data_IF_699335659593
#
_entry.id   IF_699335659593
#
_cell.length_a   1.000
_cell.length_b   1.000
_cell.length_c   1.000
_cell.angle_alpha   90.00
_cell.angle_beta   90.00
_cell.angle_gamma   90.00
#
_symmetry.space_group_name_H-M   'P 1'
#
loop_
_entity.id
_entity.type
_entity.pdbx_description
1 polymer ?
#
# COMPACT_ATOMS: atom_id res chain seq x y z
N UNK A 1 3.32 15.01 32.05
CA UNK A 1 2.81 14.50 30.48
C UNK A 1 1.93 13.89 29.83
N UNK A 2 0.71 14.36 29.51
CA UNK A 2 -0.18 14.03 28.65
C UNK A 2 0.27 12.84 27.96
N UNK A 3 -1.20 11.60 28.60
CA UNK A 3 -1.24 10.63 28.09
C UNK A 3 -1.23 10.51 26.39
N UNK A 4 -1.39 11.22 25.79
CA UNK A 4 -1.29 11.58 24.15
C UNK A 4 -0.29 11.72 23.82
N UNK A 5 0.51 12.37 24.49
CA UNK A 5 1.75 12.54 24.49
C UNK A 5 3.18 11.16 24.09
N UNK A 6 2.49 10.45 25.23
CA UNK A 6 3.18 9.47 25.34
C UNK A 6 3.02 8.15 24.18
N UNK A 7 1.66 7.98 23.90
CA UNK A 7 1.47 7.34 22.69
C UNK A 7 2.16 7.64 21.76
N UNK A 8 2.29 9.10 21.08
CA UNK A 8 2.70 9.49 19.64
C UNK A 8 4.23 9.11 20.12
N UNK A 9 5.44 9.63 21.15
CA UNK A 9 6.45 9.20 21.10
C UNK A 9 6.90 7.52 21.31
N UNK A 10 5.77 6.38 21.56
CA UNK A 10 6.03 5.54 21.13
C UNK A 10 6.36 5.40 19.73
N UNK A 11 5.28 5.52 19.37
CA UNK A 11 4.96 5.39 17.64
C UNK A 11 5.80 5.90 16.83
N UNK A 12 6.20 7.53 17.45
CA UNK A 12 7.36 8.29 16.04
C UNK A 12 8.56 7.28 16.69
N UNK A 13 8.87 6.41 18.08
CA UNK A 13 9.95 5.70 18.04
C UNK A 13 10.63 4.52 17.30
N UNK A 14 8.89 3.91 17.29
CA UNK A 14 8.29 2.38 16.12
C UNK A 14 9.16 2.76 14.76
N UNK A 15 8.19 3.97 14.55
CA UNK A 15 8.27 4.45 13.10
C UNK A 15 10.12 4.93 12.75
N UNK A 16 10.39 5.52 13.55
CA UNK A 16 12.08 5.45 13.15
C UNK A 16 12.65 4.55 13.36
N UNK A 17 12.57 3.31 13.63
CA UNK A 17 13.22 2.09 13.87
C UNK A 17 12.74 1.16 12.48
N UNK A 18 11.70 1.17 12.12
CA UNK A 18 11.67 0.52 11.03
C UNK A 18 11.65 1.67 9.42
N UNK A 19 11.96 2.70 9.95
CA UNK A 19 12.12 3.75 8.42
C UNK A 19 13.63 3.98 8.05
N UNK A 20 14.69 3.22 9.68
CA UNK A 20 16.07 3.05 9.71
C UNK A 20 16.48 1.76 9.56
N UNK A 21 15.54 0.73 9.05
CA UNK A 21 16.12 -0.47 9.04
C UNK A 21 16.81 -0.53 7.63
N UNK A 22 17.71 -1.42 7.80
CA UNK A 22 18.33 -2.02 6.64
C UNK A 22 17.33 -2.21 5.09
N UNK A 23 16.47 -3.25 6.33
CA UNK A 23 15.12 -3.85 5.21
C UNK A 23 14.48 -2.82 4.39
N UNK A 24 13.93 -1.67 5.23
CA UNK A 24 13.36 -0.49 4.83
C UNK A 24 13.94 -0.03 3.51
N UNK A 25 15.37 0.43 3.79
CA UNK A 25 16.09 0.41 2.17
C UNK A 25 16.09 -0.38 1.22
N UNK A 26 16.52 -1.59 1.51
CA UNK A 26 16.58 -2.85 0.46
C UNK A 26 15.06 -3.29 -0.57
N UNK A 27 13.58 -2.71 0.60
CA UNK A 27 12.20 -3.24 0.28
C UNK A 27 12.03 -1.67 -0.99
N UNK A 28 12.77 -0.41 -0.41
CA UNK A 28 12.32 0.90 -1.09
C UNK A 28 13.26 1.12 -2.25
N UNK A 29 14.45 -0.08 -2.47
CA UNK A 29 15.06 0.38 -3.74
C UNK A 29 14.12 -0.75 -4.60
N UNK A 30 14.03 -2.24 -4.14
CA UNK A 30 13.46 -2.85 -5.04
C UNK A 30 12.34 -2.39 -5.71
N UNK A 31 11.11 -1.97 -4.67
CA UNK A 31 10.32 -1.18 -5.05
C UNK A 31 10.28 0.25 -6.60
N UNK A 32 11.27 0.88 -6.27
CA UNK A 32 11.61 1.99 -7.36
C UNK A 32 11.68 1.10 -8.66
N UNK A 33 12.94 -0.01 -8.42
CA UNK A 33 13.39 -0.73 -9.63
C UNK A 33 12.06 -1.00 -9.93
N UNK A 34 11.09 -1.98 -9.78
CA UNK A 34 9.97 -2.67 -9.99
C UNK A 34 9.19 -1.35 -10.49
N UNK A 35 8.96 -0.01 -10.04
CA UNK A 35 7.89 0.79 -10.80
C UNK A 35 8.70 1.46 -11.73
N UNK A 36 10.15 1.91 -12.20
CA UNK A 36 11.23 2.11 -13.29
C UNK A 36 10.75 1.16 -14.79
N UNK A 37 11.11 -0.40 -14.23
CA UNK A 37 10.99 -1.34 -15.28
C UNK A 37 9.63 -0.93 -15.82
N UNK A 38 8.42 -0.95 -15.32
CA UNK A 38 7.22 -1.19 -15.50
C UNK A 38 6.54 0.13 -16.05
N UNK A 39 7.47 1.53 -15.77
CA UNK A 39 7.16 3.10 -16.34
C UNK A 39 7.60 3.33 -17.73
N UNK A 40 8.92 2.49 -17.57
CA UNK A 40 9.69 2.89 -18.53
C UNK A 40 9.56 3.00 -20.46
N UNK A 41 8.68 2.04 -20.62
CA UNK A 41 8.04 2.55 -21.75
C UNK A 41 7.01 3.47 -21.79
N UNK A 42 6.16 4.46 -20.90
CA UNK A 42 5.70 5.41 -21.16
C UNK A 42 6.93 6.73 -21.29
N UNK A 43 7.92 5.97 -20.38
CA UNK A 43 8.90 7.33 -20.22
C UNK A 43 9.80 8.03 -21.76
N UNK A 44 9.97 6.20 -22.09
CA UNK A 44 10.90 6.93 -23.47
C UNK A 44 9.72 7.71 -24.37
N UNK A 45 8.32 6.76 -24.36
CA UNK A 45 7.29 7.46 -25.42
C UNK A 45 7.39 9.16 -25.11
N UNK A 46 6.94 9.63 -24.19
CA UNK A 46 7.27 11.12 -23.62
C UNK A 46 8.73 11.73 -24.34
N UNK A 47 9.41 11.09 -24.07
CA UNK A 47 11.18 11.30 -24.23
C UNK A 47 11.36 11.78 -26.12
N UNK A 48 10.67 10.62 -26.59
CA UNK A 48 11.35 10.42 -28.13
C UNK A 48 10.32 11.38 -29.15
N UNK A 49 9.09 11.57 -28.75
CA UNK A 49 7.96 12.24 -29.06
C UNK A 49 7.82 13.85 -28.46
N UNK A 50 8.55 13.97 -27.29
CA UNK A 50 8.61 15.31 -26.55
C UNK A 50 6.90 15.37 -25.65
N UNK A 51 6.30 14.70 -25.54
CA UNK A 51 4.97 14.72 -25.17
C UNK A 51 5.19 15.02 -24.06
N UNK A 52 3.93 15.65 -22.65
CA UNK A 52 3.77 15.88 -21.70
C UNK A 52 3.15 14.74 -20.86
N UNK A 53 3.71 14.19 -19.72
CA UNK A 53 3.01 13.16 -19.18
C UNK A 53 2.36 14.04 -17.95
N UNK A 54 1.50 13.56 -16.91
CA UNK A 54 1.09 13.15 -15.50
C UNK A 54 2.00 12.35 -15.04
N UNK A 55 2.33 12.71 -13.70
CA UNK A 55 2.77 12.05 -12.51
C UNK A 55 1.45 11.34 -11.62
N UNK A 56 0.80 10.67 -12.74
CA UNK A 56 -0.47 10.15 -12.56
C UNK A 56 -0.03 8.17 -13.07
N UNK A 57 1.20 7.89 -12.39
CA UNK A 57 1.70 6.30 -12.21
C UNK A 57 0.49 5.42 -11.52
N UNK A 58 0.49 5.64 -10.34
CA UNK A 58 -0.13 4.84 -8.81
C UNK A 58 -1.31 4.27 -9.51
N UNK A 59 -2.29 5.55 -9.92
CA UNK A 59 -3.73 4.55 -10.16
C UNK A 59 -3.58 3.39 -11.53
N UNK A 60 -2.75 3.36 -12.11
CA UNK A 60 -2.69 2.15 -12.95
C UNK A 60 -2.07 1.15 -12.51
N UNK A 61 -0.34 1.60 -12.29
CA UNK A 61 0.15 0.73 -10.88
C UNK A 61 -0.01 -0.29 -10.25
N UNK A 62 -1.50 0.53 -8.99
CA UNK A 62 -1.90 -0.35 -8.10
C UNK A 62 -3.48 -0.83 -9.00
N UNK A 63 -3.64 -0.70 -9.78
CA UNK A 63 -4.71 -1.41 -10.39
C UNK A 63 -4.31 -2.84 -11.05
N UNK A 64 -3.32 -2.58 -11.62
CA UNK A 64 -2.83 -4.03 -11.82
C UNK A 64 -2.81 -5.03 -10.83
N UNK A 65 -3.23 -6.09 -10.63
CA UNK A 65 -3.10 -6.77 -9.75
C UNK A 65 -1.85 -7.69 -9.52
N UNK A 66 -0.75 -7.71 -10.32
CA UNK A 66 0.40 -8.27 -9.74
C UNK A 66 0.93 -7.24 -8.94
N UNK A 67 1.40 -6.34 -9.40
CA UNK A 67 2.17 -4.89 -8.80
C UNK A 67 1.24 -4.18 -7.63
N UNK A 68 0.21 -3.91 -7.45
CA UNK A 68 -0.45 -3.97 -6.29
C UNK A 68 -0.19 -4.86 -5.68
N UNK A 69 -0.54 -6.17 -5.30
CA UNK A 69 0.06 -7.27 -4.65
C UNK A 69 1.25 -7.37 -4.24
N UNK A 70 2.41 -7.14 -5.14
CA UNK A 70 3.95 -6.90 -4.79
C UNK A 70 4.25 -5.78 -3.84
N UNK A 71 3.29 -4.56 -3.94
CA UNK A 71 3.52 -3.77 -3.11
C UNK A 71 2.86 -4.12 -1.77
N UNK A 72 1.88 -4.55 -2.09
CA UNK A 72 1.43 -4.90 -0.43
C UNK A 72 2.56 -5.97 0.15
N UNK A 73 2.87 -6.91 -0.46
CA UNK A 73 3.59 -7.69 -0.13
C UNK A 73 5.00 -7.32 0.62
N UNK A 74 5.58 -6.12 -0.29
CA UNK A 74 6.47 -5.50 0.26
C UNK A 74 6.55 -4.35 1.41
N UNK A 75 5.60 -4.10 1.66
CA UNK A 75 4.76 -3.75 3.11
C UNK A 75 4.76 -4.01 4.03
N UNK A 76 4.20 -5.77 4.03
CA UNK A 76 4.13 -6.93 4.75
C UNK A 76 5.62 -7.23 5.27
N UNK A 77 6.08 -7.53 4.31
CA UNK A 77 7.51 -7.91 4.72
C UNK A 77 8.29 -6.84 5.66
N UNK A 78 8.44 -5.49 4.85
CA UNK A 78 8.68 -4.43 6.45
C UNK A 78 7.96 -4.33 7.47
N UNK A 79 6.68 -5.19 8.01
CA UNK A 79 5.98 -5.02 9.10
C UNK A 79 6.08 -6.23 9.62
N UNK A 80 6.72 -7.43 8.91
CA UNK A 80 7.25 -8.75 9.72
C UNK A 80 7.79 -8.85 11.22
N UNK A 81 8.08 -7.34 11.90
CA UNK A 81 8.80 -7.32 13.00
C UNK A 81 7.64 -6.65 13.98
N UNK A 82 6.49 -6.73 13.20
CA UNK A 82 5.84 -5.91 14.11
C UNK A 82 4.95 -6.95 14.78
N UNK A 83 4.11 -7.33 16.52
CA UNK A 83 4.61 -5.88 17.16
C UNK A 83 6.56 -6.18 17.82
N UNK A 84 7.34 -4.56 17.59
CA UNK A 84 8.66 -5.22 18.25
C UNK A 84 8.66 -5.83 19.19
N UNK A 85 9.60 -6.86 19.42
CA UNK A 85 9.80 -7.72 20.86
C UNK A 85 11.03 -7.53 21.09
N UNK A 86 11.83 -6.35 21.30
CA UNK A 86 12.84 -6.11 21.86
C UNK A 86 13.20 -5.62 23.22
N UNK A 87 14.45 -6.00 23.60
CA UNK A 87 14.64 -5.44 25.15
C UNK A 87 14.38 -3.71 25.56
N UNK A 88 14.19 -2.97 24.49
CA UNK A 88 14.35 -1.64 24.88
C UNK A 88 12.72 -1.47 25.35
N UNK A 89 12.17 -2.27 24.49
CA UNK A 89 10.27 -2.68 24.14
C UNK A 89 10.09 -2.76 25.80
N UNK A 90 10.56 -3.95 26.70
CA UNK A 90 10.07 -3.73 27.96
C UNK A 90 10.48 -2.95 29.34
N UNK A 91 11.46 -2.12 28.22
CA UNK A 91 11.76 -0.77 29.41
C UNK A 91 10.67 0.76 29.06
N UNK A 92 10.08 0.97 27.84
CA UNK A 92 9.34 1.06 27.09
C UNK A 92 8.01 1.51 27.84
N UNK A 93 7.51 -0.09 27.69
CA UNK A 93 6.17 -0.46 28.57
C UNK A 93 6.27 -0.09 29.81
N UNK A 94 7.40 -0.27 31.13
CA UNK A 94 7.61 -0.46 32.17
C UNK A 94 7.58 1.13 32.57
N UNK A 95 7.40 2.06 31.57
CA UNK A 95 7.24 3.80 31.82
C UNK A 95 6.12 4.18 31.76
N UNK A 96 5.50 4.06 30.48
CA UNK A 96 4.46 4.14 29.77
C UNK A 96 3.00 3.74 30.34
N UNK A 97 3.24 2.09 30.83
CA UNK A 97 2.00 1.17 30.81
C UNK A 97 1.65 0.58 29.48
N UNK A 98 1.14 -0.32 29.49
CA UNK A 98 0.30 -1.18 28.55
C UNK A 98 -0.93 -0.20 27.32
N UNK A 99 -1.82 0.28 27.89
CA UNK A 99 -2.56 1.00 26.86
C UNK A 99 -1.57 2.31 26.18
N UNK A 100 -0.94 2.77 27.00
CA UNK A 100 -0.09 3.87 25.81
C UNK A 100 0.51 2.88 24.78
N UNK A 101 1.48 1.98 25.44
CA UNK A 101 2.61 0.86 24.29
C UNK A 101 1.48 0.35 23.44
N UNK A 102 0.32 -0.13 23.54
CA UNK A 102 -0.68 -1.04 23.00
C UNK A 102 -0.90 0.22 21.62
N UNK A 103 -1.18 1.40 21.95
CA UNK A 103 -1.99 2.31 21.30
C UNK A 103 -0.66 2.71 19.96
N UNK A 104 0.85 3.04 20.59
CA UNK A 104 1.46 3.53 20.42
C UNK A 104 2.20 2.45 19.11
N UNK A 105 2.12 1.24 19.18
CA UNK A 105 2.18 0.74 18.16
C UNK A 105 1.28 0.38 16.89
N UNK A 106 0.01 0.22 17.11
CA UNK A 106 -0.91 0.42 16.45
C UNK A 106 -1.31 1.80 15.48
N UNK A 107 -0.63 3.17 15.86
CA UNK A 107 -0.41 4.24 15.45
C UNK A 107 0.60 4.29 14.39
N UNK A 108 1.67 3.58 14.95
CA UNK A 108 2.85 3.03 14.38
C UNK A 108 2.90 2.75 12.90
N UNK A 109 2.03 1.88 13.13
CA UNK A 109 1.78 0.88 11.79
C UNK A 109 0.77 1.98 10.78
N UNK A 110 -0.05 2.85 11.13
CA UNK A 110 -1.05 3.80 10.42
C UNK A 110 0.41 4.85 9.79
N UNK A 111 1.04 5.27 10.98
CA UNK A 111 2.43 6.48 10.03
C UNK A 111 3.42 5.69 9.08
N UNK A 112 3.48 4.57 9.82
CA UNK A 112 4.50 3.54 8.46
C UNK A 112 3.67 3.14 7.12
N UNK A 113 2.76 3.15 7.09
CA UNK A 113 1.77 3.30 6.31
C UNK A 113 1.76 4.20 5.35
N UNK A 114 1.57 5.34 5.88
CA UNK A 114 1.55 6.62 5.69
C UNK A 114 2.99 6.95 4.35
N UNK A 115 4.00 6.87 5.72
CA UNK A 115 5.42 6.89 4.58
C UNK A 115 5.57 6.24 3.61
N UNK A 116 5.36 5.16 3.55
CA UNK A 116 5.69 3.95 2.51
C UNK A 116 4.63 4.62 1.24
N UNK A 117 2.85 5.19 1.51
CA UNK A 117 2.46 5.75 0.28
C UNK A 117 3.04 6.68 -0.10
N UNK A 118 4.11 7.62 0.50
CA UNK A 118 3.77 8.97 -0.14
C UNK A 118 5.23 8.94 -0.42
N UNK A 119 6.45 7.94 -0.40
CA UNK A 119 7.50 7.55 -1.25
C UNK A 119 6.65 6.75 -2.55
N UNK A 120 6.21 5.96 -2.27
CA UNK A 120 5.55 5.38 -3.63
C UNK A 120 5.44 6.63 -4.77
N UNK A 121 4.04 7.56 -3.83
CA UNK A 121 4.43 8.57 -4.69
C UNK A 121 5.33 9.76 -5.46
N UNK A 122 6.56 9.81 -4.71
CA UNK A 122 7.90 10.46 -5.10
C UNK A 122 8.42 9.89 -6.31
N UNK A 123 8.50 8.16 -5.87
CA UNK A 123 8.78 7.57 -7.17
C UNK A 123 7.76 7.57 -8.76
N UNK A 124 6.93 7.30 -8.15
CA UNK A 124 5.86 8.10 -9.60
C UNK A 124 5.84 9.18 -10.51
N UNK A 125 6.13 10.32 -9.48
CA UNK A 125 6.64 11.55 -10.11
C UNK A 125 8.72 11.33 -10.13
N UNK A 126 8.93 11.51 -10.10
CA UNK A 126 10.50 11.47 -10.39
C UNK A 126 10.49 10.41 -11.60
N UNK A 127 10.24 9.29 -11.57
CA UNK A 127 10.06 8.14 -12.67
C UNK A 127 9.61 8.89 -14.28
N UNK A 128 8.22 9.73 -13.94
CA UNK A 128 8.07 10.40 -15.12
C UNK A 128 8.57 11.65 -15.76
N UNK A 129 10.05 11.66 -15.22
CA UNK A 129 10.98 12.87 -16.29
C UNK A 129 10.89 13.89 -15.68
N UNK A 130 10.93 14.91 -16.86
CA UNK A 130 10.83 16.58 -17.22
C UNK A 130 9.50 17.22 -17.60
N UNK A 131 8.90 16.53 -18.69
CA UNK A 131 7.91 16.94 -19.19
C UNK A 131 6.82 16.82 -18.25
N UNK A 132 6.35 17.45 -17.58
CA UNK A 132 5.25 17.02 -16.15
C UNK A 132 4.30 18.00 -16.55
N UNK A 133 2.90 17.49 -16.71
CA UNK A 133 2.02 18.09 -16.44
C UNK A 133 0.74 17.50 -15.35
N UNK A 134 0.40 18.72 -14.75
CA UNK A 134 -0.22 17.81 -13.27
C UNK A 134 -1.98 18.67 -13.50
N UNK A 135 -2.62 19.16 -14.27
CA UNK A 135 -3.57 19.93 -14.35
C UNK A 135 -4.38 19.30 -15.62
N UNK A 136 -3.80 18.35 -16.30
CA UNK A 136 -4.49 17.27 -17.39
C UNK A 136 -3.68 15.81 -17.28
N UNK A 137 -4.04 14.70 -18.08
CA UNK A 137 -3.66 13.36 -18.35
C UNK A 137 -2.14 13.54 -18.73
N UNK A 138 -2.10 14.53 -19.96
CA UNK A 138 -1.22 14.51 -20.64
C UNK A 138 -1.31 13.65 -22.26
N UNK A 139 -0.97 13.59 -23.00
CA UNK A 139 -0.80 13.36 -24.59
C UNK A 139 -0.04 11.93 -24.34
N UNK A 140 0.29 11.44 -23.28
CA UNK A 140 1.25 10.07 -23.25
C UNK A 140 0.14 9.27 -22.57
N UNK A 141 -0.52 9.66 -21.48
CA UNK A 141 -1.08 8.36 -20.79
C UNK A 141 -2.96 8.49 -21.84
N UNK A 142 -3.27 9.49 -22.41
CA UNK A 142 -4.54 9.85 -23.62
C UNK A 142 -3.72 8.09 -25.26
N UNK A 143 -2.37 8.67 -25.38
CA UNK A 143 -1.84 7.80 -26.29
C UNK A 143 -1.66 6.33 -25.92
N UNK A 144 -1.12 5.91 -24.87
CA UNK A 144 -1.09 4.80 -24.04
C UNK A 144 -2.36 3.97 -23.91
N UNK A 145 -3.89 4.91 -23.47
CA UNK A 145 -4.86 4.47 -23.21
C UNK A 145 -5.83 3.57 -24.92
N UNK A 146 -5.06 4.60 -25.93
CA UNK A 146 -5.25 4.02 -27.22
C UNK A 146 -4.96 2.88 -27.71
N UNK A 147 -3.47 2.64 -26.87
CA UNK A 147 -2.83 1.32 -27.51
C UNK A 147 -1.67 1.60 -28.14
N UNK A 148 -1.28 3.14 -28.76
CA UNK A 148 -0.67 3.50 -29.86
C UNK A 148 0.70 3.56 -29.04
N UNK A 149 1.21 3.19 -27.82
CA UNK A 149 2.52 3.33 -27.00
C UNK A 149 2.59 1.62 -27.47
N UNK A 150 1.81 0.77 -27.47
CA UNK A 150 2.20 -0.68 -27.57
C UNK A 150 2.20 -1.17 -29.29
N UNK A 151 1.49 -0.29 -29.85
CA UNK A 151 1.81 -0.46 -30.93
C UNK A 151 3.19 0.08 -31.93
N UNK A 152 4.22 1.02 -31.25
CA UNK A 152 4.84 1.84 -31.19
C UNK A 152 6.29 0.82 -30.62
N UNK A 153 6.08 -0.33 -30.26
CA UNK A 153 6.96 -1.59 -29.99
C UNK A 153 7.47 -0.77 -28.34
N UNK A 154 7.03 0.42 -27.67
CA UNK A 154 7.31 0.49 -27.03
C UNK A 154 6.44 -0.75 -25.24
N UNK A 155 7.80 -1.58 -24.79
CA UNK A 155 6.93 -2.12 -23.86
C UNK A 155 6.87 -1.71 -22.45
N UNK A 156 5.48 -1.78 -21.78
CA UNK A 156 5.18 -1.04 -20.53
C UNK A 156 4.80 -2.69 -19.67
N UNK A 157 4.71 -1.87 -18.72
CA UNK A 157 4.56 -3.42 -17.31
C UNK A 157 3.05 -3.67 -17.28
N UNK A 158 1.93 -2.30 -17.37
CA UNK A 158 0.61 -2.70 -16.96
C UNK A 158 -0.41 -1.78 -18.30
N UNK A 159 -1.39 -1.86 -18.13
CA UNK A 159 -2.58 -1.63 -19.15
C UNK A 159 -3.05 -0.59 -18.82
N UNK A 160 -3.19 0.93 -19.38
CA UNK A 160 -3.90 1.92 -19.14
C UNK A 160 -5.50 1.68 -19.46
N UNK A 161 -6.36 2.13 -18.43
CA UNK A 161 -7.83 1.67 -18.94
C UNK A 161 -8.28 2.84 -19.10
N UNK A 162 -9.14 3.13 -20.41
CA UNK A 162 -10.21 4.42 -20.55
C UNK A 162 -10.81 4.73 -19.77
N UNK A 163 -11.55 3.76 -19.51
CA UNK A 163 -12.88 4.47 -18.32
C UNK A 163 -12.05 5.10 -16.77
N UNK A 164 -10.95 5.28 -16.49
CA UNK A 164 -10.16 6.07 -15.40
C UNK A 164 -10.44 7.58 -15.88
N UNK A 165 -9.75 7.51 -17.46
CA UNK A 165 -9.78 9.13 -18.12
C UNK A 165 -10.90 9.88 -17.88
N UNK A 166 -12.30 8.80 -18.75
CA UNK A 166 -13.53 9.13 -18.35
C UNK A 166 -14.22 9.45 -17.28
N UNK A 167 -13.98 8.87 -16.22
CA UNK A 167 -14.35 9.21 -14.87
C UNK A 167 -13.95 9.89 -13.73
N UNK A 168 -12.88 10.14 -14.06
CA UNK A 168 -11.87 10.50 -13.06
C UNK A 168 -11.11 12.12 -13.49
N UNK A 169 -10.50 12.74 -12.63
CA UNK A 169 -9.50 13.91 -13.10
C UNK A 169 -8.48 13.10 -12.84
N UNK A 170 -7.11 13.78 -13.03
CA UNK A 170 -6.09 13.52 -12.38
C UNK A 170 -5.46 13.35 -10.98
N UNK A 171 -6.01 14.26 -10.04
CA UNK A 171 -5.62 14.63 -8.79
C UNK A 171 -7.08 13.61 -8.07
N UNK A 172 -7.93 13.58 -8.65
CA UNK A 172 -8.77 12.28 -8.33
C UNK A 172 -8.91 10.97 -8.26
N UNK A 173 -8.17 10.50 -9.32
CA UNK A 173 -7.57 9.42 -9.45
C UNK A 173 -6.43 8.84 -8.59
N UNK A 174 -5.67 9.97 -8.77
CA UNK A 174 -4.46 10.03 -7.36
C UNK A 174 -5.14 10.11 -5.84
N UNK A 175 -5.45 10.77 -5.62
CA UNK A 175 -6.18 10.44 -4.02
C UNK A 175 -7.21 9.25 -3.75
N UNK A 176 -8.17 8.84 -4.39
CA UNK A 176 -8.73 7.96 -4.21
C UNK A 176 -8.24 6.41 -4.56
N UNK A 177 -6.84 6.36 -5.21
CA UNK A 177 -5.86 5.16 -5.35
C UNK A 177 -4.77 5.24 -4.27
N UNK A 178 -4.53 6.04 -4.06
CA UNK A 178 -3.79 6.25 -2.82
C UNK A 178 -4.45 6.00 -1.09
N UNK A 179 -5.74 6.52 -1.12
CA UNK A 179 -6.54 6.45 -0.12
C UNK A 179 -6.58 4.93 0.44
N UNK A 180 -7.39 3.93 -0.98
CA UNK A 180 -7.56 2.84 -0.99
C UNK A 180 -6.28 2.36 -0.33
N UNK A 181 -5.00 2.32 -1.04
CA UNK A 181 -4.18 1.47 -0.92
C UNK A 181 -3.41 1.44 0.72
N UNK A 182 -3.52 3.13 0.86
CA UNK A 182 -3.37 3.57 2.28
C UNK A 182 -4.30 2.35 3.37
N UNK A 183 -5.50 2.29 3.49
CA UNK A 183 -6.58 1.42 4.24
C UNK A 183 -6.34 0.29 4.22
N UNK A 184 -6.39 0.06 2.75
CA UNK A 184 -5.74 -1.39 2.87
C UNK A 184 -4.28 -1.62 3.45
N UNK A 185 -3.02 -1.07 3.22
CA UNK A 185 -1.87 -1.16 4.08
C UNK A 185 -2.15 -1.15 5.27
N UNK A 186 -3.05 -0.60 5.83
CA UNK A 186 -3.02 -0.54 7.46
C UNK A 186 -3.71 -1.59 7.61
N UNK A 187 -4.99 -2.29 7.13
CA UNK A 187 -5.86 -3.37 7.70
C UNK A 187 -4.83 -4.65 7.33
N UNK A 188 -3.95 -4.53 6.65
CA UNK A 188 -3.07 -5.92 6.73
C UNK A 188 -2.40 -5.47 7.65
N UNK A 189 -1.56 -4.14 7.73
CA UNK A 189 -0.64 -4.49 9.21
C UNK A 189 -1.66 -4.64 10.43
N UNK A 190 -2.37 -4.32 10.69
CA UNK A 190 -3.52 -4.56 11.68
C UNK A 190 -3.48 -5.94 11.83
N UNK A 191 -3.99 -6.57 10.49
CA UNK A 191 -4.19 -8.26 11.11
C UNK A 191 -2.89 -8.94 11.58
N UNK A 192 -1.75 -8.47 9.92
CA UNK A 192 -0.69 -9.08 11.08
C UNK A 192 0.09 -8.68 12.18
N UNK A 193 -0.50 -7.62 13.30
CA UNK A 193 -0.16 -7.36 13.81
C UNK A 193 -0.72 -8.11 15.31
N UNK A 194 -2.13 -8.46 14.77
CA UNK A 194 -2.91 -9.65 15.63
C UNK A 194 -2.71 -10.74 15.64
N UNK A 195 -2.12 -11.38 14.40
CA UNK A 195 -1.38 -13.09 13.97
C UNK A 195 0.18 -12.94 14.78
N UNK A 196 0.87 -12.30 14.60
CA UNK A 196 1.64 -12.20 15.05
C UNK A 196 2.12 -11.87 16.64
N UNK A 197 1.02 -11.55 17.20
CA UNK A 197 0.66 -11.23 18.88
C UNK A 197 0.25 -12.42 19.49
N UNK A 198 -0.56 -13.29 18.61
CA UNK A 198 -1.78 -14.13 19.00
C UNK A 198 -0.50 -15.61 19.28
N UNK A 199 0.16 -15.61 18.17
CA UNK A 199 1.37 -16.80 18.52
C UNK A 199 2.96 -16.09 18.65
N UNK A 200 3.29 -16.63 19.12
CA UNK A 200 4.72 -16.70 19.36
C UNK A 200 5.81 -16.67 18.09
N UNK A 201 5.58 -16.13 17.00
CA UNK A 201 5.68 -16.06 15.81
C UNK A 201 5.45 -15.01 14.69
N UNK A 202 5.81 -15.41 13.18
CA UNK A 202 5.86 -14.68 12.37
C UNK A 202 4.40 -14.70 11.34
N UNK A 203 3.67 -15.59 12.11
CA UNK A 203 2.23 -16.34 11.38
C UNK A 203 1.83 -15.81 10.71
N UNK A 204 1.30 -14.36 10.91
CA UNK A 204 0.59 -13.00 9.96
C UNK A 204 1.40 -12.93 9.08
N UNK A 205 2.89 -12.52 8.93
CA UNK A 205 3.44 -12.36 8.14
C UNK A 205 3.50 -13.14 7.37
N UNK A 206 3.95 -14.91 7.19
CA UNK A 206 3.78 -15.44 6.48
C UNK A 206 2.34 -15.92 5.91
N UNK A 207 1.09 -16.07 6.63
CA UNK A 207 -0.47 -15.86 5.80
C UNK A 207 -0.43 -15.05 5.06
N UNK A 208 -0.36 -13.78 5.01
CA UNK A 208 -0.50 -12.52 4.32
C UNK A 208 0.11 -12.69 3.02
N UNK A 209 1.46 -13.38 3.53
CA UNK A 209 2.54 -12.86 2.44
C UNK A 209 2.35 -14.03 1.01
N UNK A 210 2.03 -15.66 1.69
CA UNK A 210 1.39 -16.28 1.23
C UNK A 210 0.22 -16.04 0.12
N UNK A 211 -0.90 -15.35 0.72
CA UNK A 211 -1.75 -14.71 0.38
C UNK A 211 -1.50 -13.42 -0.81
N UNK A 212 -1.02 -12.64 -0.14
CA UNK A 212 -0.68 -11.79 -1.76
C UNK A 212 -0.27 -12.21 -2.84
N UNK A 213 0.78 -13.37 -2.75
CA UNK A 213 1.48 -14.15 -3.92
C UNK A 213 0.54 -14.90 -4.44
N UNK A 214 -0.27 -15.43 -3.29
CA UNK A 214 -1.33 -16.39 -4.58
C UNK A 214 -1.81 -15.67 -5.46
N UNK A 215 -2.75 -14.54 -4.99
CA UNK A 215 -3.54 -13.61 -6.25
C UNK A 215 -2.53 -13.55 -7.38
N UNK A 216 -1.25 -13.20 -7.24
CA UNK A 216 -0.65 -12.74 -8.94
C UNK A 216 -0.82 -14.14 -9.42
N UNK A 217 -0.63 -15.59 -9.19
CA UNK A 217 -0.57 -16.38 -9.84
C UNK A 217 -2.23 -16.83 -9.95
N UNK A 218 -3.32 -16.65 -9.26
CA UNK A 218 -4.91 -17.06 -9.49
C UNK A 218 -5.07 -16.02 -10.85
N UNK A 219 -4.69 -14.96 -10.95
CA UNK A 219 -4.55 -13.84 -12.31
C UNK A 219 -4.52 -14.82 -13.07
N UNK A 220 -3.68 -15.42 -13.33
CA UNK A 220 -3.78 -16.14 -14.46
C UNK A 220 -3.97 -17.78 -14.75
N UNK A 221 -4.72 -18.34 -14.26
CA UNK A 221 -5.64 -19.73 -13.97
C UNK A 221 -7.42 -18.78 -14.08
N UNK A 222 -7.57 -18.46 -14.99
CA UNK A 222 -8.86 -18.29 -14.88
C UNK A 222 -10.16 -19.55 -15.46
N UNK A 223 -10.45 -19.55 -14.21
CA UNK A 223 -11.55 -20.42 -13.85
C UNK A 223 -12.27 -18.89 -13.21
N UNK A 224 -14.37 -19.49 -13.80
CA UNK A 224 -15.55 -18.29 -13.64
C UNK A 224 -15.92 -18.20 -12.24
N UNK A 225 -15.00 -19.10 -11.21
CA UNK A 225 -15.06 -19.38 -9.73
C UNK A 225 -13.88 -18.15 -9.54
N UNK A 226 -13.01 -18.22 -9.86
CA UNK A 226 -11.88 -17.28 -8.70
C UNK A 226 -11.73 -16.06 -9.38
N UNK A 227 -12.89 -15.11 -11.14
CA UNK A 227 -13.34 -14.16 -11.23
C UNK A 227 -14.55 -13.84 -9.95
N UNK A 228 -15.43 -14.60 -9.83
CA UNK A 228 -16.50 -14.23 -8.56
C UNK A 228 -15.77 -13.78 -7.02
N UNK A 229 -14.50 -14.61 -7.07
CA UNK A 229 -13.82 -14.34 -5.63
C UNK A 229 -13.15 -13.04 -5.90
N UNK A 230 -12.68 -13.09 -6.98
CA UNK A 230 -12.03 -11.46 -6.98
C UNK A 230 -12.85 -10.31 -6.65
N UNK A 231 -14.46 -10.29 -6.76
CA UNK A 231 -15.27 -9.14 -6.17
C UNK A 231 -14.72 -8.86 -5.07
N UNK A 232 -14.57 -9.79 -3.84
CA UNK A 232 -14.57 -10.03 -2.37
C UNK A 232 -13.03 -9.84 -1.93
N UNK A 233 -12.20 -10.42 -2.86
CA UNK A 233 -10.78 -9.86 -2.80
C UNK A 233 -10.59 -8.58 -2.49
N UNK A 234 -9.62 -8.20 -1.17
CA UNK A 234 -9.32 -6.74 -1.78
C UNK A 234 -8.07 -5.93 -2.47
N UNK A 235 -7.66 -6.77 -2.99
CA UNK A 235 -6.79 -7.14 -4.52
C UNK A 235 -7.35 -6.17 -5.44
N UNK A 236 -8.58 -6.47 -5.96
CA UNK A 236 -10.15 -5.66 -6.91
C UNK A 236 -10.14 -4.39 -6.81
N UNK A 237 -10.18 -4.32 -5.65
CA UNK A 237 -10.50 -2.85 -4.84
C UNK A 237 -10.04 -1.74 -5.76
N UNK A 238 -8.56 -1.57 -5.56
CA UNK A 238 -7.32 -1.04 -6.14
C UNK A 238 -7.76 -0.44 -7.61
N UNK A 239 -8.60 -1.01 -8.30
CA UNK A 239 -8.70 -0.93 -9.74
C UNK A 239 -9.62 0.07 -10.06
N UNK A 240 -9.50 1.36 -10.21
CA UNK A 240 -10.29 2.34 -10.33
C UNK A 240 -10.73 2.23 -12.04
N UNK A 241 -10.33 1.67 -12.61
CA UNK A 241 -11.20 1.57 -14.49
C UNK A 241 -12.21 0.13 -14.13
N UNK A 242 -12.47 -0.45 -12.95
CA UNK A 242 -13.43 -1.21 -12.66
C UNK A 242 -14.92 -0.39 -11.87
N UNK A 243 -14.32 0.50 -11.50
CA UNK A 243 -14.98 1.34 -9.84
C UNK A 243 -15.22 2.66 -10.48
N UNK A 244 -16.57 2.88 -10.34
CA UNK A 244 -17.20 4.82 -10.63
C UNK A 244 -16.92 4.81 -9.39
N UNK A 245 -17.05 6.03 -9.19
CA UNK A 245 -16.87 7.10 -7.87
C UNK A 245 -17.49 6.82 -7.05
N UNK A 246 -18.72 6.28 -7.09
CA UNK A 246 -19.56 5.90 -5.94
C UNK A 246 -19.08 4.79 -5.68
N UNK A 247 -18.39 3.63 -6.00
CA UNK A 247 -18.13 2.57 -5.52
C UNK A 247 -16.73 3.01 -5.23
N UNK A 248 -16.01 3.40 -5.28
CA UNK A 248 -14.55 3.81 -4.75
C UNK A 248 -15.10 4.29 -3.43
N UNK A 249 -15.75 5.37 -3.42
CA UNK A 249 -16.31 6.01 -2.29
C UNK A 249 -16.64 4.91 -0.93
N UNK A 250 -17.36 3.72 -1.95
CA UNK A 250 -18.22 2.71 -0.65
C UNK A 250 -17.27 1.62 0.17
N UNK A 251 -16.16 1.55 -1.02
CA UNK A 251 -15.26 1.03 -0.98
C UNK A 251 -13.77 1.60 0.16
N UNK A 252 -13.69 2.84 0.49
CA UNK A 252 -13.32 3.77 1.14
C UNK A 252 -13.84 3.43 2.46
N UNK A 253 -15.08 3.94 2.34
CA UNK A 253 -16.52 3.80 3.65
C UNK A 253 -15.83 2.31 4.44
N UNK A 254 -16.14 1.61 3.51
CA UNK A 254 -16.15 0.27 4.19
C UNK A 254 -14.78 -0.55 4.68
N UNK A 255 -13.14 0.33 3.81
CA UNK A 255 -12.07 0.05 4.55
C UNK A 255 -12.08 1.03 5.98
N UNK A 256 -12.37 2.00 6.02
CA UNK A 256 -12.25 2.44 7.24
C UNK A 256 -12.70 2.09 8.42
N UNK A 257 -14.01 1.58 8.01
CA UNK A 257 -14.78 0.94 9.46
C UNK A 257 -14.03 -0.53 9.75
N UNK A 258 -13.73 -1.04 8.63
CA UNK A 258 -12.72 -1.58 8.85
C UNK A 258 -11.75 -2.07 9.58
N UNK A 259 -10.74 -0.34 9.26
CA UNK A 259 -9.83 -0.29 9.59
C UNK A 259 -9.80 -0.25 11.15
N UNK A 260 -10.96 1.03 11.81
CA UNK A 260 -11.62 0.96 13.15
C UNK A 260 -11.92 -0.12 14.20
N UNK A 261 -12.88 -1.04 13.21
CA UNK A 261 -13.09 -2.74 14.15
C UNK A 261 -11.83 -3.48 14.08
N UNK A 262 -10.95 -2.92 13.55
CA UNK A 262 -9.36 -3.99 14.14
C UNK A 262 -8.54 -3.08 14.19
N UNK A 263 -8.52 -2.00 15.10
CA UNK A 263 -8.25 -1.07 15.65
C UNK A 263 -8.62 -1.30 17.04
N UNK A 264 -9.94 -1.67 17.21
CA UNK A 264 -10.73 -1.59 18.87
C UNK A 264 -10.23 -3.03 19.17
N UNK A 265 -10.43 -4.18 18.22
CA UNK A 265 -10.39 -5.12 18.60
C UNK A 265 -8.49 -5.49 18.68
N UNK A 266 -8.03 -5.40 18.12
CA UNK A 266 -6.45 -5.59 18.99
C UNK A 266 -6.26 -4.99 19.64
N UNK A 267 -6.53 -3.92 20.43
CA UNK A 267 -6.79 -2.93 21.60
C UNK A 267 -7.21 -3.55 22.77
N UNK A 268 -7.90 -4.04 22.58
CA UNK A 268 -8.88 -4.96 23.48
C UNK A 268 -8.33 -6.20 23.89
N UNK A 269 -8.00 -7.42 23.16
CA UNK A 269 -7.25 -7.95 22.99
C UNK A 269 -5.53 -7.94 23.55
N UNK A 270 -5.17 -6.69 22.73
CA UNK A 270 -3.93 -6.38 23.87
C UNK A 270 -4.02 -6.10 25.53
N UNK A 271 -5.51 -5.63 25.77
CA UNK A 271 -5.69 -5.37 27.17
C UNK A 271 -6.15 -6.67 27.88
N UNK A 272 -6.68 -7.80 26.84
CA UNK A 272 -7.23 -8.39 27.68
C UNK A 272 -5.50 -9.52 27.80
N UNK A 273 -4.82 -9.18 27.70
CA UNK A 273 -3.33 -9.79 27.70
C UNK A 273 -3.34 -11.34 26.74
N UNK A 274 -4.62 -11.18 25.82
CA UNK A 274 -4.73 -12.34 24.64
C UNK A 274 -3.34 -11.82 23.85
N UNK A 275 -2.46 -11.60 23.81
CA UNK A 275 -1.93 -10.95 22.64
C UNK A 275 -0.39 -10.20 23.00
N UNK A 276 1.25 -11.16 23.10
CA UNK A 276 1.81 -11.10 23.60
C UNK A 276 2.97 -10.05 22.78
N UNK A 277 3.16 -8.68 23.49
CA UNK A 277 3.80 -7.64 22.83
C UNK A 277 5.04 -7.45 23.05
N UNK A 278 5.22 -8.69 24.46
CA UNK A 278 6.25 -8.28 24.86
C UNK A 278 7.04 -9.89 25.04
N UNK A 279 8.13 -10.12 25.01
CA UNK A 279 8.86 -11.37 25.76
C UNK A 279 9.28 -11.42 27.09
#
# INVERSE_FOLDING_TARGET
MNKMKKVFKVAIYELKLMCFSSKFLILSVLAFIIMDVTVRGYRMFSHDYNLPIAPAVLPFYFADVSYGNIEILFLLLWFSDVPMKQRVQNQILQRCGMPCFALGHLFSIVFATIVFVLEQFVFSVLLCGTNLTFTSWGKVWGSAAAGTVKKLGYSSGFVISKNVFQNYTVPQALLFSMTIFLLMGICYGMVEFLLNGLQKGKLGTVVLSVWSVAWIFLKTNTTDFIRSFMKYAPQGWYNLGRNNISASKNIISGLFVGVVVLFIVNFVLVMQKKLELVK
#
